data_IF_170950734070
#
_entry.id   IF_170950734070
#
_cell.length_a   1.000
_cell.length_b   1.000
_cell.length_c   1.000
_cell.angle_alpha   90.00
_cell.angle_beta   90.00
_cell.angle_gamma   90.00
#
_symmetry.space_group_name_H-M   'P 1'
#
loop_
_entity.id
_entity.type
_entity.pdbx_description
1 polymer ?
#
# COMPACT_ATOMS: atom_id res chain seq x y z
N UNK A 1 25.79 11.36 17.92
CA UNK A 1 25.58 12.49 19.19
C UNK A 1 25.09 11.39 20.38
N UNK A 2 25.76 11.64 21.78
CA UNK A 2 25.25 11.10 22.24
C UNK A 2 23.99 11.64 22.88
N UNK A 3 23.00 10.85 22.91
CA UNK A 3 21.45 11.10 23.63
C UNK A 3 21.75 11.61 24.73
N UNK A 4 21.68 12.31 25.31
CA UNK A 4 21.43 13.31 26.53
C UNK A 4 20.38 12.42 27.73
N UNK A 5 21.04 12.18 28.76
CA UNK A 5 20.41 10.84 29.35
C UNK A 5 19.56 11.69 30.17
N UNK A 6 18.25 11.60 30.06
CA UNK A 6 17.11 12.09 30.41
C UNK A 6 17.35 11.65 32.30
N UNK A 7 17.35 13.01 33.04
CA UNK A 7 17.85 12.39 34.99
C UNK A 7 16.70 11.85 34.90
N UNK A 8 17.26 10.51 35.84
CA UNK A 8 16.39 9.56 36.15
C UNK A 8 15.26 10.44 37.39
N UNK A 9 14.13 10.51 37.38
CA UNK A 9 13.05 10.43 38.17
C UNK A 9 13.68 9.59 39.04
N UNK A 10 13.64 10.22 40.50
CA UNK A 10 13.74 9.40 42.00
C UNK A 10 12.70 8.95 42.33
N UNK A 11 11.16 9.23 41.50
CA UNK A 11 9.73 8.37 41.63
C UNK A 11 9.59 8.21 39.95
N UNK A 12 8.66 7.02 40.55
CA UNK A 12 7.78 6.63 39.01
C UNK A 12 6.54 7.26 38.75
N UNK A 13 6.49 8.46 37.57
CA UNK A 13 5.54 9.37 37.20
C UNK A 13 4.12 8.73 36.95
N UNK A 14 3.39 8.60 37.39
CA UNK A 14 1.69 8.58 36.86
C UNK A 14 1.60 9.45 36.15
N UNK A 15 0.76 8.58 35.11
CA UNK A 15 -0.04 9.48 34.13
C UNK A 15 -0.89 10.86 34.12
N UNK A 16 -1.37 11.05 35.64
CA UNK A 16 -2.20 12.05 36.13
C UNK A 16 -3.83 11.69 36.23
N UNK A 17 -4.17 10.26 35.68
CA UNK A 17 -5.32 9.82 35.08
C UNK A 17 -5.40 9.44 36.71
N UNK A 18 -6.99 9.67 37.57
CA UNK A 18 -7.28 9.21 38.72
C UNK A 18 -7.74 7.86 38.69
N UNK A 19 -7.68 6.99 39.72
CA UNK A 19 -8.72 5.57 39.75
C UNK A 19 -10.40 5.89 39.08
N UNK A 20 -11.00 4.93 38.77
CA UNK A 20 -12.05 5.43 37.76
C UNK A 20 -13.05 5.06 38.76
N UNK A 21 -14.14 5.51 38.70
CA UNK A 21 -15.68 5.40 39.56
C UNK A 21 -16.21 4.35 38.96
N UNK A 22 -15.92 3.63 38.59
CA UNK A 22 -16.25 2.17 37.90
C UNK A 22 -16.34 0.85 39.03
N UNK A 23 -17.45 -0.28 38.81
CA UNK A 23 -17.43 -0.88 39.68
C UNK A 23 -16.33 -2.61 38.60
N UNK A 24 -15.18 -2.64 39.63
CA UNK A 24 -14.03 -3.42 38.51
C UNK A 24 -13.96 -4.58 39.61
N UNK A 25 -14.21 -5.86 39.65
CA UNK A 25 -14.20 -6.71 40.33
C UNK A 25 -12.78 -7.40 40.60
N UNK A 26 -12.65 -8.30 41.40
CA UNK A 26 -10.88 -8.59 41.14
C UNK A 26 -10.96 -9.79 39.72
N UNK A 27 -9.43 -9.38 39.11
CA UNK A 27 -9.56 -10.41 38.01
C UNK A 27 -8.96 -11.66 38.06
N UNK A 28 -10.00 -12.47 38.82
CA UNK A 28 -9.61 -14.01 39.16
C UNK A 28 -10.08 -15.00 38.42
N UNK A 29 -10.68 -14.50 37.04
CA UNK A 29 -10.63 -15.19 36.30
C UNK A 29 -10.88 -14.42 34.70
N UNK A 30 -10.43 -15.47 33.65
CA UNK A 30 -10.20 -14.69 32.16
C UNK A 30 -11.30 -13.73 31.79
N UNK A 31 -12.84 -13.73 32.44
CA UNK A 31 -13.94 -13.24 32.08
C UNK A 31 -14.08 -11.95 32.28
N UNK A 32 -13.40 -11.62 33.68
CA UNK A 32 -13.58 -10.52 34.51
C UNK A 32 -12.84 -9.70 34.17
N UNK A 33 -11.29 -10.61 33.37
CA UNK A 33 -9.90 -9.52 32.66
C UNK A 33 -10.91 -8.50 31.44
N UNK A 34 -12.00 -9.24 30.75
CA UNK A 34 -11.86 -8.94 29.33
C UNK A 34 -13.24 -7.88 30.01
N UNK A 35 -14.23 -7.77 30.41
CA UNK A 35 -15.39 -7.47 31.56
C UNK A 35 -15.19 -6.04 31.81
N UNK A 36 -14.40 -6.09 32.81
CA UNK A 36 -13.00 -5.16 33.38
C UNK A 36 -12.91 -4.04 32.23
N UNK A 37 -11.70 -4.53 31.21
CA UNK A 37 -11.45 -3.92 30.36
C UNK A 37 -12.84 -2.90 29.23
N UNK A 38 -13.79 -4.07 28.99
CA UNK A 38 -14.86 -3.42 28.31
C UNK A 38 -15.44 -2.17 29.51
N UNK A 39 -15.47 -1.92 29.87
CA UNK A 39 -16.11 -1.18 31.56
C UNK A 39 -15.24 0.10 31.18
N UNK A 40 -13.83 -0.14 31.31
CA UNK A 40 -12.93 1.43 31.05
C UNK A 40 -12.68 1.72 30.13
N UNK A 41 -13.23 1.16 28.52
CA UNK A 41 -13.44 1.62 27.45
C UNK A 41 -14.80 2.31 27.45
N UNK A 42 -15.63 2.55 28.55
CA UNK A 42 -16.67 3.69 28.28
C UNK A 42 -16.29 4.95 28.36
N UNK A 43 -15.27 5.02 28.96
CA UNK A 43 -14.46 6.43 29.55
C UNK A 43 -13.75 7.63 28.50
N UNK A 44 -13.71 6.24 27.42
CA UNK A 44 -13.49 6.81 26.23
C UNK A 44 -14.15 8.08 25.88
N UNK A 45 -13.58 9.48 25.52
CA UNK A 45 -14.47 10.14 24.88
C UNK A 45 -14.55 10.30 23.82
N UNK A 46 -14.51 9.93 22.77
CA UNK A 46 -14.64 9.47 21.30
C UNK A 46 -14.82 8.52 20.62
N UNK A 47 -16.43 8.72 20.23
CA UNK A 47 -17.04 7.69 20.61
C UNK A 47 -16.66 6.60 18.96
N UNK A 48 -16.33 6.96 18.01
CA UNK A 48 -15.48 6.70 16.62
C UNK A 48 -14.28 5.31 17.86
N UNK A 49 -13.12 5.94 18.30
CA UNK A 49 -12.43 5.47 18.92
C UNK A 49 -12.82 4.02 19.95
N UNK A 50 -13.76 4.83 21.28
CA UNK A 50 -14.32 3.44 21.92
C UNK A 50 -14.87 2.63 21.32
N UNK A 51 -15.68 2.31 19.82
CA UNK A 51 -15.82 1.38 18.96
C UNK A 51 -15.48 1.05 18.28
N UNK A 52 -13.80 1.00 17.90
CA UNK A 52 -12.55 0.55 17.63
C UNK A 52 -11.63 -0.26 18.68
N UNK A 53 -11.52 0.77 19.58
CA UNK A 53 -10.84 -0.07 20.78
C UNK A 53 -11.65 -1.29 21.28
N UNK A 54 -13.43 -0.80 21.41
CA UNK A 54 -13.84 -2.23 21.76
C UNK A 54 -14.33 -2.87 21.32
N UNK A 55 -13.93 -3.06 19.96
CA UNK A 55 -13.97 -4.01 18.67
C UNK A 55 -12.97 -5.04 18.86
N UNK A 56 -11.49 -4.19 19.04
CA UNK A 56 -10.00 -4.69 19.13
C UNK A 56 -9.78 -5.37 20.28
N UNK A 57 -10.60 -5.12 21.21
CA UNK A 57 -9.97 -5.49 22.34
C UNK A 57 -10.86 -6.69 22.36
N UNK A 58 -12.57 -6.71 22.11
CA UNK A 58 -13.27 -7.83 21.68
C UNK A 58 -12.15 -8.94 20.99
N UNK A 59 -12.10 -9.06 19.75
CA UNK A 59 -11.37 -9.88 18.50
C UNK A 59 -10.63 -10.40 19.54
N UNK A 60 -9.42 -9.33 20.13
CA UNK A 60 -8.31 -10.16 20.21
C UNK A 60 -8.38 -10.82 21.84
N UNK A 61 -8.93 -10.35 22.77
CA UNK A 61 -9.38 -11.56 23.89
C UNK A 61 -9.62 -12.57 23.91
N UNK A 62 -11.05 -12.63 22.36
CA UNK A 62 -11.79 -13.77 21.66
C UNK A 62 -10.39 -14.90 20.91
N UNK A 63 -9.80 -14.03 20.42
CA UNK A 63 -8.56 -14.87 19.62
C UNK A 63 -7.53 -15.94 20.85
N UNK A 64 -7.73 -14.88 21.59
CA UNK A 64 -6.73 -15.22 23.18
C UNK A 64 -7.39 -16.62 23.89
N UNK A 65 -8.05 -16.24 24.41
CA UNK A 65 -9.39 -17.51 25.00
C UNK A 65 -9.75 -18.23 23.98
N UNK A 66 -9.99 -18.28 22.69
CA UNK A 66 -10.08 -19.44 21.97
C UNK A 66 -9.18 -20.54 21.24
N UNK A 67 -8.36 -19.77 21.46
CA UNK A 67 -6.71 -20.35 20.87
C UNK A 67 -6.13 -21.06 22.41
N UNK A 68 -6.25 -20.66 23.39
CA UNK A 68 -6.03 -20.94 24.78
C UNK A 68 -4.07 -20.81 24.56
N UNK A 69 -3.68 -19.95 24.12
CA UNK A 69 -2.22 -19.55 23.59
C UNK A 69 -1.59 -19.51 25.08
N UNK A 70 -0.05 -20.39 24.72
CA UNK A 70 0.16 -20.70 25.94
C UNK A 70 1.49 -19.38 26.10
N UNK A 71 1.90 -19.25 27.79
CA UNK A 71 2.53 -17.93 27.77
C UNK A 71 4.10 -18.08 26.94
N UNK A 72 4.45 -19.44 26.72
CA UNK A 72 5.82 -19.44 25.37
C UNK A 72 5.34 -18.85 24.08
N UNK A 73 3.97 -19.09 23.72
CA UNK A 73 3.91 -18.78 22.13
C UNK A 73 2.82 -17.33 22.52
N UNK A 74 2.60 -16.87 23.54
CA UNK A 74 2.82 -15.38 23.87
C UNK A 74 3.94 -14.58 23.58
N UNK A 75 5.32 -15.16 24.28
CA UNK A 75 6.01 -14.63 24.17
C UNK A 75 7.29 -14.52 23.20
N UNK A 76 6.47 -15.74 22.57
CA UNK A 76 7.33 -15.79 20.96
C UNK A 76 6.58 -14.43 19.93
N UNK A 77 5.23 -14.61 20.09
CA UNK A 77 4.81 -13.32 19.67
C UNK A 77 5.28 -11.72 20.00
N UNK A 78 5.73 -11.37 21.28
CA UNK A 78 5.69 -10.37 21.72
C UNK A 78 7.24 -10.03 21.07
N UNK A 79 8.32 -11.30 21.04
CA UNK A 79 9.25 -10.97 19.84
C UNK A 79 9.20 -11.06 19.10
N UNK A 80 8.48 -11.30 17.88
CA UNK A 80 8.11 -11.37 16.85
C UNK A 80 7.63 -9.68 16.30
N UNK A 81 6.55 -9.28 17.49
CA UNK A 81 6.54 -7.68 17.46
C UNK A 81 7.38 -6.67 17.18
N UNK A 82 8.42 -7.17 18.56
CA UNK A 82 9.66 -6.59 18.89
C UNK A 82 10.74 -6.57 17.62
N UNK A 83 10.94 -7.72 17.28
CA UNK A 83 11.72 -7.64 16.29
C UNK A 83 11.19 -6.85 14.63
N UNK A 84 9.88 -7.04 14.41
CA UNK A 84 8.88 -6.31 13.38
C UNK A 84 9.45 -4.85 13.48
N UNK A 85 9.27 -4.50 14.67
CA UNK A 85 9.36 -2.50 15.54
C UNK A 85 10.93 -2.38 15.06
N UNK A 86 11.95 -3.25 15.32
CA UNK A 86 13.31 -2.84 15.65
C UNK A 86 13.83 -2.45 13.84
N UNK A 87 12.95 -3.76 13.02
CA UNK A 87 13.59 -4.02 11.63
C UNK A 87 12.80 -2.65 10.68
N UNK A 88 12.16 -1.58 11.45
CA UNK A 88 11.48 -0.61 10.96
C UNK A 88 12.84 0.76 10.73
N UNK A 89 12.89 1.15 9.47
CA UNK A 89 13.85 2.48 9.09
C UNK A 89 12.87 3.43 8.56
N UNK A 90 13.25 4.87 8.38
CA UNK A 90 12.83 5.41 7.34
C UNK A 90 12.49 5.23 5.87
N UNK A 91 13.24 3.85 5.29
CA UNK A 91 13.20 3.31 3.91
C UNK A 91 12.71 2.29 4.04
N UNK A 92 11.93 1.49 5.29
CA UNK A 92 11.83 0.29 5.39
C UNK A 92 10.78 -0.07 6.42
N UNK A 93 9.38 -0.47 6.08
CA UNK A 93 8.25 -0.28 6.70
C UNK A 93 7.71 -1.97 7.19
N UNK A 94 8.64 -2.23 8.17
CA UNK A 94 8.18 -3.74 8.72
C UNK A 94 6.70 -3.77 8.83
N UNK A 95 6.17 -3.22 9.70
CA UNK A 95 4.74 -3.14 10.00
C UNK A 95 3.61 -2.84 9.04
N UNK A 96 4.06 -1.96 8.24
CA UNK A 96 3.03 -2.06 6.56
C UNK A 96 3.64 -3.29 6.07
N UNK A 97 4.49 -3.92 6.00
CA UNK A 97 4.67 -5.69 4.97
C UNK A 97 3.86 -6.56 5.74
N UNK A 98 4.08 -5.92 7.23
CA UNK A 98 3.45 -7.51 8.22
C UNK A 98 1.83 -6.74 7.39
N UNK A 99 0.85 -5.61 7.80
CA UNK A 99 -0.29 -5.41 7.61
C UNK A 99 -0.48 -5.91 5.94
N UNK A 100 0.53 -5.79 4.84
CA UNK A 100 0.43 -6.42 3.52
C UNK A 100 0.30 -7.98 3.66
N UNK A 101 1.28 -8.76 4.09
CA UNK A 101 1.07 -9.84 3.65
C UNK A 101 -0.24 -10.71 4.63
N UNK A 102 -0.83 -10.13 5.95
CA UNK A 102 -1.55 -10.75 6.63
C UNK A 102 -2.96 -10.04 5.67
N UNK A 103 -2.95 -9.46 4.72
CA UNK A 103 -3.98 -8.81 4.24
C UNK A 103 -4.90 -7.56 4.66
N UNK A 104 -4.44 -7.23 5.56
CA UNK A 104 -5.29 -6.03 6.22
C UNK A 104 -5.25 -4.97 5.37
N UNK A 105 -3.61 -4.51 4.77
CA UNK A 105 -3.71 -2.92 4.03
C UNK A 105 -4.78 -2.90 2.68
N UNK A 106 -4.90 -4.56 2.15
CA UNK A 106 -5.63 -4.75 0.99
C UNK A 106 -7.30 -4.34 1.40
N UNK A 107 -7.46 -5.13 2.28
CA UNK A 107 -8.59 -4.91 2.95
C UNK A 107 -9.35 -3.38 3.57
N UNK A 108 -8.09 -2.65 3.87
CA UNK A 108 -8.42 -1.38 4.13
C UNK A 108 -8.79 -0.24 2.93
N UNK A 109 -8.24 -0.91 1.76
CA UNK A 109 -7.99 -0.34 0.41
C UNK A 109 -9.38 -0.74 -0.39
N UNK A 110 -9.69 -2.13 0.16
CA UNK A 110 -10.95 -2.54 -0.77
C UNK A 110 -12.42 -1.73 -0.11
N UNK A 111 -12.09 -1.43 1.46
CA UNK A 111 -13.09 -0.83 2.06
C UNK A 111 -13.40 0.47 2.48
N UNK A 112 -12.19 1.20 1.73
CA UNK A 112 -12.05 3.14 1.75
C UNK A 112 -12.24 3.14 0.30
N UNK A 113 -12.14 2.00 -0.65
CA UNK A 113 -12.15 2.18 -2.09
C UNK A 113 -12.73 1.61 -2.83
N UNK A 114 -14.44 1.52 -2.29
CA UNK A 114 -15.09 0.69 -2.90
C UNK A 114 -15.45 0.70 -4.29
N UNK A 115 -15.53 0.01 -5.27
CA UNK A 115 -15.78 -0.17 -6.90
C UNK A 115 -16.88 1.20 -7.04
N UNK A 116 -16.57 2.12 -7.91
CA UNK A 116 -17.75 2.62 -8.75
C UNK A 116 -17.31 2.88 -9.98
N UNK A 117 -18.38 2.80 -10.44
CA UNK A 117 -18.49 1.65 -12.22
C UNK A 117 -17.85 2.97 -12.51
N UNK A 118 -16.89 2.43 -13.60
CA UNK A 118 -16.38 3.04 -14.73
C UNK A 118 -15.30 3.43 -14.03
N UNK A 119 -14.41 4.10 -12.48
CA UNK A 119 -13.26 4.20 -12.07
C UNK A 119 -12.50 3.04 -12.02
N UNK A 120 -11.43 3.64 -12.31
CA UNK A 120 -10.41 2.91 -12.37
C UNK A 120 -9.85 1.97 -10.75
N UNK A 121 -9.84 1.11 -10.58
CA UNK A 121 -9.58 0.24 -9.47
C UNK A 121 -8.36 0.65 -9.01
N UNK A 122 -8.67 0.94 -7.23
CA UNK A 122 -7.29 1.33 -6.48
C UNK A 122 -6.64 -0.09 -6.27
N UNK A 123 -5.24 -0.08 -5.37
CA UNK A 123 -4.86 -1.19 -5.11
C UNK A 123 -3.61 -0.82 -4.10
N UNK A 124 -3.41 -1.33 -3.91
CA UNK A 124 -2.37 -0.66 -2.09
C UNK A 124 -0.51 -0.46 -2.69
N UNK A 125 -0.51 0.78 -2.09
CA UNK A 125 0.37 1.73 -2.20
C UNK A 125 2.00 0.61 -2.23
N UNK A 126 2.00 -0.29 -1.63
CA UNK A 126 3.26 -1.14 -1.11
C UNK A 126 4.50 0.08 -0.04
N UNK A 127 5.04 -0.67 0.10
CA UNK A 127 6.02 0.07 1.14
C UNK A 127 7.13 0.91 0.43
N UNK A 128 7.29 1.07 -1.00
CA UNK A 128 8.65 1.76 -2.03
C UNK A 128 7.78 2.77 -2.52
N UNK A 129 6.85 3.81 -2.11
CA UNK A 129 6.73 4.69 -2.69
C UNK A 129 7.50 5.86 -1.77
N UNK A 130 8.29 7.05 -2.34
CA UNK A 130 8.80 8.29 -2.09
C UNK A 130 8.38 9.59 -2.39
N UNK A 131 8.74 10.25 -1.71
CA UNK A 131 8.04 11.57 -2.41
C UNK A 131 9.00 12.52 -3.36
N UNK A 132 10.67 12.39 -3.40
CA UNK A 132 11.47 12.53 -4.33
C UNK A 132 11.75 12.03 -5.60
N UNK A 133 10.07 11.45 -6.13
CA UNK A 133 10.27 11.51 -7.52
C UNK A 133 10.33 12.46 -8.38
N UNK A 134 11.27 12.63 -9.17
CA UNK A 134 11.27 13.73 -10.32
C UNK A 134 10.42 14.17 -11.46
N UNK A 135 10.25 15.33 -11.42
CA UNK A 135 9.37 16.09 -12.45
C UNK A 135 9.43 15.06 -13.99
N UNK A 136 8.84 14.79 -14.89
CA UNK A 136 9.10 14.39 -16.10
C UNK A 136 8.37 15.08 -17.01
N UNK A 137 8.61 15.13 -18.07
CA UNK A 137 7.61 15.98 -18.92
C UNK A 137 7.01 15.05 -19.93
N UNK A 138 6.25 15.45 -20.33
CA UNK A 138 5.45 14.22 -21.69
C UNK A 138 6.07 13.38 -22.96
N UNK A 139 6.25 11.80 -22.49
CA UNK A 139 7.24 11.28 -23.24
C UNK A 139 8.99 11.32 -22.87
N UNK A 140 8.67 11.60 -21.54
CA UNK A 140 10.54 11.63 -21.08
C UNK A 140 10.44 10.37 -20.70
N UNK A 141 11.93 9.86 -20.20
CA UNK A 141 11.66 8.39 -19.43
C UNK A 141 11.75 8.82 -17.92
N UNK A 142 11.27 7.79 -17.22
CA UNK A 142 11.45 7.21 -16.46
C UNK A 142 12.62 6.83 -15.08
N UNK A 143 13.34 5.99 -16.18
CA UNK A 143 14.27 4.92 -16.01
C UNK A 143 15.52 5.36 -16.71
N UNK A 144 16.63 5.25 -15.87
CA UNK A 144 18.08 5.49 -16.70
C UNK A 144 18.41 4.38 -17.83
N UNK A 145 19.42 4.09 -18.76
CA UNK A 145 19.55 2.93 -19.45
C UNK A 145 20.00 2.25 -18.98
N UNK A 146 19.61 1.00 -19.27
CA UNK A 146 20.17 -0.39 -19.01
C UNK A 146 19.45 -1.26 -17.71
N UNK A 147 18.24 -0.35 -17.49
CA UNK A 147 17.19 -0.78 -16.55
C UNK A 147 16.35 -1.91 -16.73
N UNK A 148 16.75 -2.47 -17.89
CA UNK A 148 15.58 -3.19 -18.41
C UNK A 148 14.98 -3.09 -19.63
N UNK A 149 14.04 -4.03 -20.71
CA UNK A 149 13.22 -3.90 -21.78
C UNK A 149 12.32 -2.81 -21.65
N UNK A 150 12.47 -2.32 -22.96
CA UNK A 150 11.79 -1.09 -23.08
C UNK A 150 10.36 -0.95 -22.64
N UNK A 151 9.70 -0.07 -22.26
CA UNK A 151 8.27 0.04 -22.09
C UNK A 151 7.71 1.78 -22.59
N UNK A 152 6.90 1.74 -23.31
CA UNK A 152 6.23 3.03 -23.45
C UNK A 152 4.70 2.91 -22.94
N UNK A 153 4.58 3.84 -22.12
CA UNK A 153 2.52 3.63 -21.09
C UNK A 153 2.57 5.40 -21.59
N UNK A 154 0.81 4.88 -21.92
CA UNK A 154 0.36 6.03 -22.17
C UNK A 154 -1.34 5.78 -22.37
N UNK A 155 -1.54 6.96 -22.38
CA UNK A 155 -3.53 6.76 -22.24
C UNK A 155 -3.99 8.26 -22.07
N UNK A 156 -5.34 7.96 -21.17
CA UNK A 156 -5.83 9.51 -20.80
C UNK A 156 -6.27 9.63 -19.02
N UNK A 157 -6.36 10.72 -19.15
CA UNK A 157 -7.08 10.90 -17.26
C UNK A 157 -8.25 11.30 -17.93
N UNK A 158 -9.36 10.76 -17.18
CA UNK A 158 -10.68 10.90 -17.36
C UNK A 158 -11.27 11.07 -16.24
N UNK A 159 -12.40 11.66 -16.22
CA UNK A 159 -13.81 11.51 -14.97
C UNK A 159 -14.31 10.31 -15.47
N UNK A 160 -15.10 9.71 -14.90
CA UNK A 160 -16.57 8.89 -14.82
C UNK A 160 -17.36 9.11 -15.69
N UNK A 161 -17.75 10.31 -16.63
CA UNK A 161 -18.46 10.85 -17.98
C UNK A 161 -17.55 11.04 -18.77
N UNK A 162 -16.40 10.89 -19.02
CA UNK A 162 -15.71 10.33 -20.07
C UNK A 162 -14.96 11.82 -20.25
N UNK A 163 -15.07 12.88 -20.01
CA UNK A 163 -14.44 14.30 -19.68
C UNK A 163 -12.84 13.79 -19.59
N UNK A 164 -11.98 14.84 -20.25
CA UNK A 164 -10.41 14.53 -20.05
C UNK A 164 -10.30 15.87 -18.75
N UNK A 165 -9.06 15.16 -18.33
CA UNK A 165 -8.79 15.81 -16.90
C UNK A 165 -7.05 16.54 -17.17
N UNK A 166 -7.43 17.92 -17.38
CA UNK A 166 -5.82 18.28 -17.74
C UNK A 166 -5.58 18.72 -15.96
N UNK A 167 -4.07 18.23 -16.06
CA UNK A 167 -3.15 18.58 -15.63
C UNK A 167 -3.27 18.00 -14.08
N UNK A 168 -3.39 17.09 -14.03
CA UNK A 168 -3.51 16.02 -13.21
C UNK A 168 -2.14 15.41 -13.07
N UNK A 169 -1.90 15.32 -11.78
CA UNK A 169 -0.64 14.64 -11.06
C UNK A 169 -0.62 13.20 -11.51
N UNK A 170 0.43 12.61 -12.14
CA UNK A 170 0.85 11.04 -12.32
C UNK A 170 1.73 10.91 -11.51
N UNK A 171 2.25 10.40 -10.36
CA UNK A 171 3.78 9.68 -9.64
C UNK A 171 3.29 8.01 -10.28
N UNK A 172 4.02 7.42 -10.89
CA UNK A 172 4.67 6.49 -11.34
C UNK A 172 6.11 5.80 -10.69
N UNK A 173 5.88 4.48 -10.57
CA UNK A 173 7.65 3.89 -9.96
C UNK A 173 7.20 2.43 -10.63
N UNK A 174 8.63 1.88 -10.21
CA UNK A 174 8.61 0.42 -10.48
C UNK A 174 9.76 -0.38 -10.47
N UNK A 175 9.94 -1.76 -10.50
CA UNK A 175 11.15 -2.36 -10.56
C UNK A 175 12.00 -2.38 -11.36
N UNK A 176 13.06 -1.91 -11.24
CA UNK A 176 13.87 -2.55 -12.69
C UNK A 176 14.21 -4.08 -13.14
N UNK A 177 14.84 -4.32 -13.99
CA UNK A 177 15.33 -5.49 -14.42
C UNK A 177 15.34 -6.93 -13.34
N UNK A 178 15.92 -6.71 -12.18
CA UNK A 178 16.39 -7.43 -11.24
C UNK A 178 15.66 -7.53 -10.05
N UNK A 179 14.20 -6.78 -10.58
CA UNK A 179 12.86 -6.60 -10.18
C UNK A 179 13.51 -5.80 -8.52
N UNK A 180 14.62 -5.02 -8.04
CA UNK A 180 14.79 -3.90 -7.25
C UNK A 180 13.71 -2.25 -7.42
N UNK A 181 13.51 -2.05 -6.52
CA UNK A 181 13.20 -0.67 -6.57
C UNK A 181 14.56 0.10 -6.56
N UNK A 182 14.61 1.14 -6.57
CA UNK A 182 15.92 2.39 -6.26
C UNK A 182 15.95 2.38 -5.13
N UNK A 183 15.67 2.51 -4.41
CA UNK A 183 14.82 2.42 -2.78
C UNK A 183 16.06 0.87 -1.83
N UNK A 184 16.37 0.17 -2.28
CA UNK A 184 16.70 -1.13 -1.94
C UNK A 184 18.50 -1.06 -2.54
N UNK A 185 18.27 -0.17 -3.42
CA UNK A 185 20.22 -0.03 -3.85
C UNK A 185 20.36 0.89 -2.22
N UNK A 186 21.86 0.09 -1.65
CA UNK A 186 22.68 0.70 -0.87
C UNK A 186 23.07 2.03 -1.16
N UNK A 187 23.34 2.48 -2.69
CA UNK A 187 23.78 3.57 -3.33
C UNK A 187 22.80 3.77 -4.21
N UNK A 188 22.00 4.60 -3.76
CA UNK A 188 20.92 5.54 -4.35
C UNK A 188 20.98 6.79 -4.41
N UNK A 189 22.02 7.06 -5.47
CA UNK A 189 22.70 8.44 -6.14
C UNK A 189 21.65 9.62 -6.38
N UNK A 190 20.42 9.30 -6.79
CA UNK A 190 19.04 9.72 -6.97
C UNK A 190 17.97 8.68 -7.30
N UNK A 191 16.40 9.08 -7.33
CA UNK A 191 15.44 8.13 -7.76
C UNK A 191 15.43 8.07 -9.06
N UNK A 192 15.02 6.39 -9.10
CA UNK A 192 15.43 5.58 -10.30
C UNK A 192 13.92 4.74 -10.98
N UNK A 193 13.81 4.62 -11.92
CA UNK A 193 12.76 3.86 -12.51
C UNK A 193 11.19 4.64 -11.96
N UNK A 194 11.60 5.79 -11.37
CA UNK A 194 10.33 6.49 -11.14
C UNK A 194 10.03 7.62 -11.69
N UNK A 195 8.98 8.45 -11.50
CA UNK A 195 8.42 9.83 -12.26
C UNK A 195 7.71 10.30 -12.14
N UNK A 196 7.35 11.81 -11.80
CA UNK A 196 6.14 12.70 -11.86
C UNK A 196 5.88 13.36 -12.71
N UNK A 197 4.30 13.51 -13.84
CA UNK A 197 3.93 14.28 -15.17
C UNK A 197 2.80 14.79 -14.90
N UNK A 198 2.61 15.30 -15.75
CA UNK A 198 1.28 16.17 -15.54
C UNK A 198 0.16 15.68 -17.03
N UNK A 199 -1.03 15.45 -17.00
CA UNK A 199 -1.64 15.07 -18.21
C UNK A 199 -1.64 16.99 -18.78
N UNK A 200 -2.00 16.46 -20.35
CA UNK A 200 -1.86 17.56 -20.95
C UNK A 200 -3.76 17.54 -20.91
N UNK A 201 -3.61 19.50 -21.98
CA UNK A 201 -5.42 20.01 -22.00
C UNK A 201 -6.33 18.75 -22.44
N UNK A 202 -6.21 17.54 -22.94
CA UNK A 202 -7.17 16.61 -23.88
C UNK A 202 -6.83 15.50 -22.31
N UNK A 203 -6.22 15.58 -21.45
CA UNK A 203 -5.98 14.43 -20.26
C UNK A 203 -5.36 13.61 -20.48
N UNK A 204 -4.35 13.96 -22.08
CA UNK A 204 -3.38 12.78 -22.47
C UNK A 204 -2.03 12.91 -21.57
N UNK A 205 -1.59 11.49 -21.29
CA UNK A 205 -0.23 11.61 -20.44
C UNK A 205 0.54 10.52 -21.57
N UNK A 206 1.71 10.46 -21.37
CA UNK A 206 2.92 9.27 -22.18
C UNK A 206 4.38 9.54 -21.69
N UNK A 207 4.59 8.43 -21.22
CA UNK A 207 6.20 8.22 -20.75
C UNK A 207 7.38 6.65 -21.20
N UNK A 208 8.18 6.97 -20.96
CA UNK A 208 9.42 6.06 -21.36
C UNK A 208 9.25 5.22 -20.04
N UNK A 209 9.51 3.99 -19.92
CA UNK A 209 9.78 3.37 -19.03
C UNK A 209 10.43 2.06 -19.37
N UNK A 210 10.38 0.67 -18.31
CA UNK A 210 11.42 -0.44 -18.29
C UNK A 210 9.60 -1.76 -17.98
N UNK A 211 10.21 -2.67 -18.56
CA UNK A 211 9.39 -4.08 -17.68
C UNK A 211 9.75 -4.45 -16.70
N UNK A 212 8.72 -3.95 -16.36
CA UNK A 212 9.11 -4.23 -14.30
C UNK A 212 8.71 -6.07 -14.53
N UNK A 213 9.53 -6.62 -13.70
CA UNK A 213 9.49 -8.15 -13.32
C UNK A 213 9.13 -8.39 -11.91
N UNK A 214 8.83 -9.92 -11.45
CA UNK A 214 8.13 -10.58 -10.72
C UNK A 214 9.51 -10.23 -9.86
N UNK A 215 9.13 -9.93 -8.53
CA UNK A 215 10.44 -9.96 -7.22
C UNK A 215 9.39 -10.20 -5.88
N UNK A 216 10.41 -10.79 -5.26
CA UNK A 216 9.89 -10.99 -3.75
C UNK A 216 10.05 -9.54 -3.42
N UNK A 217 8.80 -9.38 -2.21
CA UNK A 217 8.97 -8.73 -1.01
C UNK A 217 10.18 -9.13 0.06
N UNK A 218 10.91 -7.84 0.41
CA UNK A 218 11.74 -8.26 1.93
C UNK A 218 11.41 -9.46 2.34
N UNK A 219 12.18 -10.32 2.62
CA UNK A 219 12.25 -11.66 2.99
C UNK A 219 13.22 -11.88 4.53
N UNK A 220 14.24 -11.32 4.60
CA UNK A 220 15.32 -11.45 5.18
C UNK A 220 15.18 -10.56 7.10
N UNK A 221 13.77 -10.25 7.54
CA UNK A 221 13.10 -9.91 8.11
C UNK A 221 12.08 -10.63 9.12
N UNK A 222 11.42 -10.19 10.23
CA UNK A 222 10.20 -11.45 10.60
C UNK A 222 9.48 -11.33 9.96
N UNK A 223 8.77 -10.23 8.88
CA UNK A 223 7.58 -11.12 8.26
C UNK A 223 7.96 -12.19 6.95
N UNK A 224 9.52 -12.09 6.83
CA UNK A 224 10.14 -13.68 5.78
C UNK A 224 10.00 -14.45 6.94
N UNK A 225 10.05 -14.84 8.51
CA UNK A 225 10.24 -15.67 8.93
C UNK A 225 8.75 -16.35 8.99
N UNK A 226 8.05 -15.25 9.24
CA UNK A 226 6.11 -15.72 9.25
C UNK A 226 5.48 -15.85 7.87
N UNK A 227 6.17 -15.83 6.69
CA UNK A 227 6.03 -16.49 5.06
C UNK A 227 6.09 -17.58 5.08
N UNK A 228 7.64 -17.86 5.99
CA UNK A 228 8.12 -19.45 5.58
C UNK A 228 7.36 -20.23 6.65
N UNK A 229 6.62 -19.80 8.08
CA UNK A 229 6.37 -20.15 9.00
C UNK A 229 4.73 -20.73 8.43
N UNK A 230 3.93 -19.99 7.50
CA UNK A 230 3.12 -20.18 6.87
C UNK A 230 3.00 -21.27 5.77
N UNK A 231 4.26 -21.70 5.31
CA UNK A 231 4.20 -21.95 4.03
C UNK A 231 3.73 -21.04 2.27
N UNK A 232 3.94 -20.02 2.71
CA UNK A 232 3.60 -19.16 1.78
C UNK A 232 5.15 -18.31 0.83
N UNK A 233 4.64 -17.88 -0.21
CA UNK A 233 6.32 -17.86 -1.29
C UNK A 233 6.10 -15.98 -0.86
N UNK A 234 7.02 -15.32 -0.77
CA UNK A 234 7.24 -13.91 -0.75
C UNK A 234 6.74 -12.76 -1.97
N UNK A 235 6.89 -13.77 -3.09
CA UNK A 235 6.73 -13.24 -4.22
C UNK A 235 5.46 -12.71 -5.01
N UNK A 236 5.94 -11.07 -5.68
CA UNK A 236 4.59 -10.30 -5.96
C UNK A 236 4.52 -10.58 -7.81
N UNK A 237 3.95 -10.68 -8.62
CA UNK A 237 3.50 -10.51 -10.24
C UNK A 237 4.26 -9.23 -10.80
N UNK A 238 4.85 -9.22 -11.69
CA UNK A 238 5.30 -7.89 -12.09
C UNK A 238 4.10 -6.70 -12.42
N UNK A 239 4.61 -5.56 -11.39
CA UNK A 239 3.62 -4.45 -11.86
C UNK A 239 4.43 -3.26 -11.88
N UNK A 240 3.51 -1.91 -12.43
CA UNK A 240 3.77 -0.53 -12.39
C UNK A 240 2.95 -0.33 -11.95
N UNK A 241 3.15 0.83 -10.76
CA UNK A 241 2.63 1.68 -9.50
C UNK A 241 1.91 2.87 -10.38
N UNK A 242 1.25 3.47 -10.28
CA UNK A 242 0.36 4.57 -10.54
C UNK A 242 -0.29 5.53 -9.32
N UNK A 243 0.37 6.74 -8.84
CA UNK A 243 -0.80 7.64 -8.26
C UNK A 243 -1.30 8.64 -9.01
N UNK A 244 -2.60 8.84 -8.72
CA UNK A 244 -3.08 10.13 -9.38
C UNK A 244 -3.65 11.29 -8.88
N UNK A 245 -3.63 12.35 -8.64
CA UNK A 245 -4.25 13.85 -8.32
C UNK A 245 -4.85 14.62 -9.20
N UNK A 246 -5.93 14.57 -8.64
CA UNK A 246 -6.56 16.50 -9.42
C UNK A 246 -7.27 17.03 -8.74
N UNK A 247 -7.22 17.92 -8.72
CA UNK A 247 -8.54 18.97 -7.96
C UNK A 247 -9.92 18.67 -7.94
N UNK A 248 -10.95 18.21 -7.05
CA UNK A 248 -12.34 17.75 -7.24
C UNK A 248 -12.52 16.07 -7.17
N UNK A 249 -11.32 15.63 -7.54
CA UNK A 249 -11.31 13.91 -7.86
C UNK A 249 -10.75 13.00 -6.81
N UNK A 250 -10.82 12.18 -6.00
CA UNK A 250 -10.71 11.34 -4.96
C UNK A 250 -9.00 10.86 -5.74
N UNK A 251 -7.86 11.19 -4.88
CA UNK A 251 -7.04 10.49 -5.03
C UNK A 251 -6.68 9.01 -5.50
N UNK A 252 -6.32 8.50 -6.36
CA UNK A 252 -6.12 7.38 -6.83
C UNK A 252 -4.98 6.37 -6.63
N UNK A 253 -4.75 5.61 -6.01
CA UNK A 253 -3.35 4.59 -5.68
C UNK A 253 -3.93 3.44 -6.68
N UNK A 254 -2.98 3.12 -7.27
CA UNK A 254 -3.02 1.51 -8.11
C UNK A 254 -2.11 1.20 -8.37
N UNK A 255 -2.13 -0.06 -9.49
CA UNK A 255 -1.16 -0.69 -9.95
C UNK A 255 -1.51 -1.76 -11.05
N UNK A 256 -0.71 -1.45 -12.16
CA UNK A 256 -0.94 -2.30 -13.00
C UNK A 256 -0.22 -3.71 -13.03
N UNK A 257 -0.76 -4.78 -13.50
CA UNK A 257 -0.36 -6.59 -13.67
C UNK A 257 -0.68 -6.48 -15.09
N UNK A 258 0.94 -6.91 -15.74
CA UNK A 258 0.91 -7.67 -16.78
C UNK A 258 0.52 -8.80 -16.90
N UNK A 259 -0.34 -9.31 -18.00
CA UNK A 259 -0.66 -10.72 -18.20
C UNK A 259 0.24 -11.64 -18.24
N UNK A 260 0.00 -12.90 -18.24
CA UNK A 260 0.45 -13.80 -18.34
C UNK A 260 1.91 -14.00 -16.74
N UNK A 261 1.95 -13.47 -16.18
CA UNK A 261 3.22 -13.44 -14.88
C UNK A 261 2.20 -14.68 -13.75
N UNK A 262 3.68 -15.87 -13.31
CA UNK A 262 3.16 -16.47 -12.53
C UNK A 262 2.11 -16.10 -11.31
N UNK A 263 2.46 -15.24 -10.74
CA UNK A 263 2.44 -14.80 -9.56
C UNK A 263 0.85 -14.03 -9.27
N UNK A 264 0.31 -13.50 -10.53
CA UNK A 264 -1.03 -13.59 -10.64
C UNK A 264 -2.11 -13.70 -9.84
N UNK A 265 -2.59 -15.09 -9.53
CA UNK A 265 -3.15 -15.59 -8.89
C UNK A 265 -2.95 -15.54 -7.28
N UNK A 266 -1.82 -15.55 -7.09
CA UNK A 266 -0.95 -15.53 -5.41
C UNK A 266 -0.09 -14.21 -5.02
N UNK A 267 -0.38 -13.21 -5.23
CA UNK A 267 0.35 -12.06 -5.09
C UNK A 267 0.03 -12.31 -3.26
N UNK A 268 1.86 -12.03 -2.79
CA UNK A 268 1.74 -12.06 -1.56
C UNK A 268 1.29 -10.97 -0.75
N UNK A 269 0.90 -10.23 -1.24
CA UNK A 269 0.08 -9.22 -0.19
C UNK A 269 -1.38 -8.68 -1.23
N UNK A 270 -1.86 -9.44 -1.76
CA UNK A 270 -3.34 -9.25 -2.23
C UNK A 270 -3.34 -8.20 -3.12
N UNK A 271 -2.39 -7.54 -3.68
CA UNK A 271 -2.64 -6.18 -4.74
C UNK A 271 -3.53 -6.51 -5.73
N UNK A 272 -3.22 -7.82 -6.27
CA UNK A 272 -4.20 -8.14 -8.05
C UNK A 272 -5.43 -7.96 -7.87
N UNK A 273 -6.42 -7.31 -8.51
CA UNK A 273 -7.83 -6.90 -8.85
C UNK A 273 -7.79 -7.03 -10.63
N UNK A 274 -8.69 -8.07 -10.83
CA UNK A 274 -9.05 -8.68 -12.78
C UNK A 274 -8.85 -7.40 -13.39
N UNK A 275 -9.46 -6.46 -13.26
CA UNK A 275 -9.90 -4.87 -14.03
C UNK A 275 -8.20 -4.29 -13.79
N UNK A 276 -7.59 -4.75 -13.12
CA UNK A 276 -5.72 -4.24 -13.13
C UNK A 276 -4.87 -5.06 -13.85
N UNK A 277 -5.27 -6.21 -14.29
CA UNK A 277 -4.55 -6.98 -14.80
C UNK A 277 -4.90 -6.33 -16.85
N UNK A 278 -3.49 -5.94 -16.72
CA UNK A 278 -3.30 -5.62 -18.89
C UNK A 278 -2.90 -5.96 -19.18
N UNK A 279 -2.46 -5.91 -20.80
CA UNK A 279 -1.76 -6.46 -21.84
C UNK A 279 -0.83 -5.27 -22.03
N UNK A 280 0.81 -6.32 -22.01
CA UNK A 280 1.54 -5.01 -22.92
C UNK A 280 1.74 -5.92 -24.42
N UNK A 281 1.68 -4.88 -25.44
CA UNK A 281 2.02 -4.89 -26.76
C UNK A 281 2.96 -5.07 -27.28
N UNK A 282 3.64 -5.89 -28.06
CA UNK A 282 4.83 -5.91 -28.66
C UNK A 282 4.91 -4.67 -29.78
N UNK A 283 5.83 -3.97 -29.54
CA UNK A 283 6.03 -2.94 -30.89
C UNK A 283 7.28 -3.62 -31.53
N UNK A 284 6.74 -3.97 -33.10
CA UNK A 284 8.82 -4.35 -33.40
C UNK A 284 8.87 -3.01 -34.23
N UNK A 285 9.01 -1.61 -34.67
CA UNK A 285 8.93 -0.71 -35.08
C UNK A 285 10.27 0.15 -34.74
N UNK A 286 11.50 0.05 -35.28
CA UNK A 286 12.35 1.26 -34.82
C UNK A 286 11.71 2.98 -35.50
N UNK A 287 11.24 2.87 -36.50
CA UNK A 287 10.44 4.36 -36.37
C UNK A 287 9.99 4.61 -35.17
N UNK A 288 9.04 4.26 -34.85
CA UNK A 288 7.87 4.44 -33.92
C UNK A 288 8.77 4.04 -32.37
N UNK A 289 9.48 3.50 -32.01
CA UNK A 289 10.62 3.61 -31.06
C UNK A 289 11.58 4.90 -31.15
N UNK A 290 11.87 5.08 -32.44
CA UNK A 290 13.35 6.94 -32.48
C UNK A 290 11.82 8.04 -32.04
N UNK A 291 10.82 8.03 -32.48
CA UNK A 291 9.47 8.89 -32.05
C UNK A 291 9.24 9.12 -31.40
N UNK A 292 8.98 7.74 -30.24
CA UNK A 292 9.04 7.92 -28.60
C UNK A 292 10.15 8.24 -28.16
N UNK A 293 11.44 8.42 -28.71
CA UNK A 293 12.58 8.55 -28.11
C UNK A 293 12.99 7.58 -27.28
N UNK A 294 13.16 6.55 -27.59
CA UNK A 294 14.10 5.51 -27.26
C UNK A 294 15.34 5.20 -28.10
N UNK A 295 16.60 5.59 -27.20
CA UNK A 295 17.55 6.29 -28.19
C UNK A 295 17.85 4.76 -28.67
N UNK A 296 18.01 3.82 -28.25
CA UNK A 296 18.32 2.53 -28.95
C UNK A 296 17.30 2.57 -30.37
N UNK A 297 16.29 2.91 -30.07
CA UNK A 297 15.41 2.40 -31.48
C UNK A 297 14.93 1.18 -30.93
N UNK A 298 14.58 -0.08 -31.83
CA UNK A 298 13.75 -1.06 -32.11
C UNK A 298 12.77 -1.65 -31.81
N UNK A 299 12.56 -2.60 -30.60
CA UNK A 299 11.03 -2.76 -30.20
C UNK A 299 10.93 -2.22 -28.80
N UNK A 300 9.53 -2.09 -28.38
CA UNK A 300 9.13 -1.97 -26.85
C UNK A 300 7.59 -2.44 -27.00
N UNK A 301 7.50 -2.49 -25.14
CA UNK A 301 6.09 -2.70 -24.85
C UNK A 301 5.17 -1.33 -24.68
N UNK A 302 3.97 -1.94 -25.58
CA UNK A 302 3.08 -0.54 -25.01
C UNK A 302 2.31 -1.08 -23.84
N UNK A 303 2.50 -0.09 -22.88
CA UNK A 303 0.83 -0.54 -21.94
C UNK A 303 -0.27 1.04 -22.25
N UNK A 304 -1.39 0.31 -22.67
CA UNK A 304 -2.27 1.59 -23.09
C UNK A 304 -3.06 1.69 -22.40
N UNK A 305 -3.53 2.39 -21.54
CA UNK A 305 -4.58 2.47 -20.29
C UNK A 305 -4.99 3.40 -20.10
N UNK A 306 -6.48 4.02 -19.91
CA UNK A 306 -7.12 5.01 -19.73
C UNK A 306 -7.18 5.03 -17.71
N UNK A 307 -6.81 5.64 -17.77
CA UNK A 307 -7.04 6.34 -16.30
C UNK A 307 -8.52 6.93 -15.75
N UNK A 308 -9.26 6.57 -15.09
CA UNK A 308 -10.87 7.01 -14.75
C UNK A 308 -10.90 7.87 -13.10
N UNK A 309 -10.67 8.69 -13.41
CA UNK A 309 -10.63 8.92 -11.65
C UNK A 309 -12.61 9.21 -11.32
N UNK A 310 -12.53 9.15 -9.98
CA UNK A 310 -14.00 9.53 -9.34
C UNK A 310 -13.78 10.90 -8.80
N UNK A 311 -15.08 11.55 -8.70
CA UNK A 311 -14.94 12.63 -8.39
C UNK A 311 -15.26 12.63 -6.82
N UNK A 312 -14.98 13.62 -5.50
CA UNK A 312 -14.54 13.30 -4.46
C UNK A 312 -16.32 12.52 -3.45
N UNK A 313 -17.24 13.71 -4.51
CA UNK A 313 -18.35 12.90 -3.98
C UNK A 313 -18.95 11.97 -4.19
N UNK A 314 -18.79 11.04 -5.44
CA UNK A 314 -19.18 9.70 -6.01
C UNK A 314 -18.22 8.95 -4.88
N UNK A 315 -17.16 9.21 -4.72
CA UNK A 315 -16.40 8.41 -3.70
C UNK A 315 -17.03 8.14 -2.45
N UNK A 316 -17.49 9.48 -2.17
CA UNK A 316 -17.95 9.35 -0.06
C UNK A 316 -19.46 8.69 -0.66
N UNK A 317 -19.93 8.99 -1.35
CA UNK A 317 -21.46 8.38 -1.96
C UNK A 317 -21.39 6.92 -2.29
N UNK A 318 -20.15 6.53 -2.25
CA UNK A 318 -20.02 5.19 -2.90
C UNK A 318 -19.37 3.87 -1.66
N UNK A 319 -18.54 4.50 -0.75
CA UNK A 319 -18.52 4.50 0.54
C UNK A 319 -19.89 4.53 1.81
N UNK A 320 -20.34 5.07 1.85
CA UNK A 320 -22.11 5.64 2.47
C UNK A 320 -23.13 4.33 1.83
N UNK A 321 -23.27 4.10 0.66
CA UNK A 321 -23.85 2.91 -0.02
C UNK A 321 -23.38 1.86 0.99
N UNK A 322 -21.68 1.51 0.47
CA UNK A 322 -20.82 -0.07 0.78
C UNK A 322 -21.54 -0.11 2.24
N UNK A 323 -21.02 0.72 3.20
CA UNK A 323 -21.43 0.55 4.59
C UNK A 323 -22.90 0.48 4.86
N UNK A 324 -23.54 0.92 4.30
CA UNK A 324 -24.91 0.72 4.64
C UNK A 324 -25.51 -0.60 3.89
N UNK A 325 -25.05 -1.06 3.16
CA UNK A 325 -25.17 -2.75 2.76
C UNK A 325 -24.53 -3.96 3.57
N UNK A 326 -23.37 -3.38 4.22
CA UNK A 326 -22.47 -4.14 4.91
C UNK A 326 -22.63 -3.82 6.48
N UNK A 327 -23.45 -3.23 6.88
CA UNK A 327 -23.67 -3.22 8.18
C UNK A 327 -23.04 -2.12 9.13
N UNK A 328 -21.56 -1.63 8.20
CA UNK A 328 -21.11 -1.05 9.09
C UNK A 328 -21.46 0.22 9.41
N UNK A 329 -20.99 0.65 10.57
CA UNK A 329 -21.16 1.54 11.43
C UNK A 329 -19.77 2.79 10.82
N UNK A 330 -20.63 3.99 10.27
CA UNK A 330 -19.78 5.08 10.14
C UNK A 330 -19.85 6.04 10.66
#
# INVERSE_FOLDING_TARGET
>A
MSDPVKPVQNKAVSNGIPPPELDLPFPDRPEIITDNLMKLTTLVPNERNKFIFQKLIGHLHQFVSETSITTEEWMNTIQFLTRTGQTCTPLRQEFILLSDVLGVSALVDALNNPPVSGGTSSSVLGPFFTEDAPDVELGASIASEGKGQYMYVEGRVLSTDGKPIPDAVIETWETDEFGFYDTQYADRPQADCRGRLRSDKDGKYGYRAVVPVAYPIPGDGPVGDLLLLLGRHNMRPNHLHMMIEAPGYQKLTTAFYPEGDTYLSSDAVFGVKKSLVVKLTDVNDDGEARKRGFPKGGSFKLLQFDLILVEEEQSKAARLQYAREHGVKT
#
